data_IF_050929428236
#
_entry.id   IF_050929428236
#
_cell.length_a   1.000
_cell.length_b   1.000
_cell.length_c   1.000
_cell.angle_alpha   90.00
_cell.angle_beta   90.00
_cell.angle_gamma   90.00
#
_symmetry.space_group_name_H-M   'P 1'
#
loop_
_entity.id
_entity.type
_entity.pdbx_description
1 polymer ?
#
# COMPACT_ATOMS: atom_id res chain seq x y z
N UNK A 1 -2.34 10.19 17.70
CA UNK A 1 -2.14 10.21 16.48
C UNK A 1 -2.55 9.05 16.24
N UNK A 2 -3.13 8.37 15.18
CA UNK A 2 -3.42 6.73 15.35
C UNK A 2 -2.58 6.37 14.08
N UNK A 3 -2.11 5.06 14.86
CA UNK A 3 -1.05 4.33 14.73
C UNK A 3 -0.79 3.60 13.58
N UNK A 4 -0.60 4.32 11.86
CA UNK A 4 -0.42 3.84 10.49
C UNK A 4 0.13 2.45 10.76
N UNK A 5 1.24 1.93 11.80
CA UNK A 5 1.72 1.13 11.86
C UNK A 5 1.08 -0.31 12.10
N UNK A 6 1.09 -1.72 11.56
CA UNK A 6 0.22 -2.21 11.90
C UNK A 6 -0.27 -3.41 10.13
N UNK A 7 -0.42 -4.38 10.73
CA UNK A 7 -0.73 -5.05 9.22
C UNK A 7 -2.33 -4.68 9.03
N UNK A 8 -2.36 -4.40 7.33
CA UNK A 8 -3.35 -3.74 6.52
C UNK A 8 -3.62 -5.20 5.16
N UNK A 9 -4.69 -5.03 5.44
CA UNK A 9 -5.75 -5.67 4.24
C UNK A 9 -5.94 -5.44 2.87
N UNK A 10 -5.74 -5.63 1.87
CA UNK A 10 -6.56 -4.77 1.10
C UNK A 10 -8.06 -5.01 0.44
N UNK A 11 -8.94 -4.22 -0.18
CA UNK A 11 -10.34 -4.35 -0.17
C UNK A 11 -10.93 -6.04 -0.62
N UNK A 12 -10.03 -6.60 -1.26
CA UNK A 12 -10.18 -7.76 -1.94
C UNK A 12 -9.46 -8.94 -1.42
N UNK A 13 -9.06 -8.88 -0.02
CA UNK A 13 -8.81 -9.59 0.89
C UNK A 13 -7.53 -10.62 0.25
N UNK A 14 -7.08 -9.97 -0.80
CA UNK A 14 -5.85 -11.30 -1.45
C UNK A 14 -4.31 -10.74 -1.01
N UNK A 15 -4.14 -9.31 -0.38
CA UNK A 15 -2.80 -8.91 -0.14
C UNK A 15 -2.64 -8.24 1.46
N UNK A 16 -1.87 -8.99 2.42
CA UNK A 16 -1.77 -8.26 3.48
C UNK A 16 -0.73 -7.73 3.37
N UNK A 17 -0.46 -6.36 3.62
CA UNK A 17 1.02 -5.61 3.98
C UNK A 17 1.12 -4.97 5.85
N UNK A 18 2.09 -5.78 5.97
CA UNK A 18 2.83 -4.84 7.24
C UNK A 18 3.28 -3.30 7.63
N UNK A 19 3.03 -2.40 7.66
CA UNK A 19 3.19 -1.21 7.43
C UNK A 19 3.75 -1.00 8.97
N UNK A 20 5.33 0.04 8.40
CA UNK A 20 6.05 -0.13 9.68
C UNK A 20 7.00 1.18 9.20
N UNK A 21 7.62 2.33 10.78
CA UNK A 21 8.56 3.08 10.48
C UNK A 21 10.02 2.50 10.08
N UNK A 22 10.12 3.21 8.80
CA UNK A 22 12.05 2.64 8.31
C UNK A 22 12.41 4.14 8.49
N UNK A 23 12.86 4.29 9.91
CA UNK A 23 13.48 5.86 10.01
C UNK A 23 12.59 6.91 10.11
N UNK A 24 12.58 7.71 9.47
CA UNK A 24 11.65 9.19 9.41
C UNK A 24 10.19 9.02 8.88
N UNK A 25 9.99 7.66 7.89
CA UNK A 25 9.29 7.32 6.61
C UNK A 25 8.20 6.27 7.05
N UNK A 26 7.52 5.68 6.95
CA UNK A 26 6.62 4.68 6.85
C UNK A 26 6.56 4.23 5.86
N UNK A 27 6.95 2.42 5.57
CA UNK A 27 7.31 1.68 4.53
C UNK A 27 6.42 0.51 5.11
N UNK A 28 6.41 -0.53 3.65
CA UNK A 28 5.50 -1.44 4.35
C UNK A 28 5.61 -2.38 2.92
N UNK A 29 5.79 -3.62 4.07
CA UNK A 29 6.18 -4.98 3.06
C UNK A 29 5.04 -5.92 2.52
N UNK A 30 5.14 -6.52 1.67
CA UNK A 30 3.70 -7.35 1.85
C UNK A 30 4.35 -8.89 2.73
N UNK A 31 3.37 -9.32 3.47
CA UNK A 31 3.32 -9.82 4.83
C UNK A 31 2.94 -11.43 3.75
N UNK A 32 1.63 -11.26 3.42
CA UNK A 32 1.19 -12.38 2.82
C UNK A 32 0.59 -11.86 1.33
N UNK A 33 0.07 -13.07 0.74
CA UNK A 33 -0.51 -13.02 -0.54
C UNK A 33 -1.22 -14.04 -0.87
N UNK A 34 -2.46 -14.07 -1.39
CA UNK A 34 -3.04 -15.24 -1.77
C UNK A 34 -2.37 -15.89 -3.22
N UNK A 35 -2.99 -17.08 -3.31
CA UNK A 35 -2.40 -17.74 -4.75
C UNK A 35 -2.62 -17.12 -5.77
N UNK A 36 -3.56 -16.80 -5.99
CA UNK A 36 -4.38 -15.63 -7.61
C UNK A 36 -3.09 -14.57 -7.36
N UNK A 37 -2.90 -13.77 -6.34
CA UNK A 37 -2.29 -12.55 -6.06
C UNK A 37 -0.78 -12.98 -6.82
N UNK A 38 -0.43 -14.13 -6.11
CA UNK A 38 1.08 -14.52 -6.60
C UNK A 38 1.01 -14.73 -8.18
N UNK A 39 -0.01 -15.45 -8.60
CA UNK A 39 0.29 -15.86 -9.91
C UNK A 39 -0.04 -14.63 -10.76
N UNK A 40 -0.84 -13.62 -10.75
CA UNK A 40 -1.01 -12.39 -11.04
C UNK A 40 0.34 -11.41 -11.42
N UNK A 41 0.94 -11.07 -10.23
CA UNK A 41 2.11 -10.64 -10.05
C UNK A 41 2.82 -11.24 -11.01
N UNK A 42 3.50 -12.69 -11.03
CA UNK A 42 4.16 -13.39 -11.55
C UNK A 42 3.94 -13.37 -13.26
N UNK A 43 2.90 -12.92 -13.62
CA UNK A 43 2.73 -12.94 -15.12
C UNK A 43 2.94 -11.71 -15.17
N UNK A 44 2.55 -10.70 -14.52
CA UNK A 44 2.91 -8.87 -14.43
C UNK A 44 4.93 -9.01 -14.32
N UNK A 45 5.37 -10.06 -14.05
CA UNK A 45 7.36 -10.01 -14.10
C UNK A 45 7.65 -9.54 -12.78
N UNK A 46 6.84 -9.95 -11.82
CA UNK A 46 6.97 -9.86 -10.17
C UNK A 46 7.02 -10.58 -9.52
N UNK A 47 8.14 -11.68 -9.55
CA UNK A 47 8.19 -13.01 -9.45
C UNK A 47 8.12 -13.26 -7.76
N UNK A 48 8.62 -12.56 -7.18
CA UNK A 48 8.53 -12.22 -5.55
C UNK A 48 7.73 -11.27 -5.07
N UNK A 49 6.30 -11.46 -5.02
CA UNK A 49 5.57 -10.53 -4.50
C UNK A 49 5.33 -10.95 -3.03
N UNK A 50 5.44 -11.53 -2.43
CA UNK A 50 5.76 -11.63 -0.66
C UNK A 50 6.98 -11.30 -0.55
N UNK A 51 7.08 -10.35 0.25
CA UNK A 51 8.33 -9.25 1.15
C UNK A 51 8.91 -8.18 -0.28
N UNK A 52 8.17 -7.66 -0.77
CA UNK A 52 8.13 -6.90 -2.04
C UNK A 52 7.28 -5.30 -1.29
N UNK A 53 8.30 -4.90 -1.20
CA UNK A 53 7.89 -3.03 -0.62
C UNK A 53 6.81 -2.75 -1.32
N UNK A 54 5.68 -2.19 -0.98
CA UNK A 54 4.39 -2.21 -1.36
C UNK A 54 4.09 -0.90 -1.31
N UNK A 55 4.51 -0.01 0.08
CA UNK A 55 4.63 1.23 0.59
C UNK A 55 6.02 1.59 0.49
N UNK A 56 6.25 2.73 -0.25
CA UNK A 56 7.41 3.50 -0.38
C UNK A 56 7.72 4.89 -0.08
N UNK A 57 8.66 5.12 1.07
CA UNK A 57 8.84 6.34 1.21
C UNK A 57 7.91 7.35 1.79
N UNK A 58 6.62 6.81 2.28
CA UNK A 58 5.63 7.95 2.84
C UNK A 58 5.81 8.69 4.13
N UNK A 59 5.94 10.30 3.46
CA UNK A 59 6.09 10.97 4.98
C UNK A 59 5.01 11.19 5.55
N UNK A 60 4.83 11.99 6.84
CA UNK A 60 3.56 12.39 7.36
C UNK A 60 3.77 13.99 6.46
N UNK A 61 2.22 14.40 6.47
CA UNK A 61 1.27 15.47 6.36
C UNK A 61 0.33 15.91 7.91
N UNK A 62 -0.25 16.72 7.17
CA UNK A 62 -1.32 17.16 7.93
C UNK A 62 -2.17 16.43 8.29
N UNK A 63 -3.11 16.65 9.45
CA UNK A 63 -3.78 15.88 9.45
C UNK A 63 -3.79 14.07 9.84
N UNK A 64 -2.62 14.13 9.76
CA UNK A 64 -2.03 12.57 10.09
C UNK A 64 -2.29 11.86 8.88
N UNK A 65 -2.74 12.66 7.76
CA UNK A 65 -2.21 11.99 6.13
C UNK A 65 -0.85 12.02 5.81
N UNK A 66 -0.56 10.90 4.62
CA UNK A 66 0.88 10.41 4.64
C UNK A 66 1.06 10.49 3.07
N UNK A 67 2.04 11.25 2.32
CA UNK A 67 2.49 10.96 1.11
C UNK A 67 3.61 10.40 0.76
N UNK A 68 3.63 9.56 -0.01
CA UNK A 68 4.83 8.91 -1.07
C UNK A 68 4.53 7.82 -2.12
N UNK A 69 4.97 6.66 -2.26
CA UNK A 69 4.52 5.98 -3.58
C UNK A 69 3.91 4.76 -3.11
N UNK A 70 2.94 4.30 -3.82
CA UNK A 70 2.54 2.78 -4.09
C UNK A 70 2.99 1.77 -4.88
N UNK A 71 3.51 1.02 -4.60
CA UNK A 71 4.25 0.02 -5.95
C UNK A 71 2.78 -0.69 -6.37
N UNK A 72 2.59 -1.39 -7.53
CA UNK A 72 1.26 -2.07 -8.21
C UNK A 72 2.07 -3.00 -9.20
N UNK A 73 1.84 -4.39 -8.14
CA UNK A 73 2.69 -5.26 -8.66
C UNK A 73 2.20 -5.64 -9.96
N UNK A 74 0.83 -5.48 -10.42
CA UNK A 74 0.45 -5.64 -11.45
C UNK A 74 0.66 -5.19 -12.93
N UNK A 75 1.29 -3.76 -12.98
CA UNK A 75 2.15 -3.47 -13.49
C UNK A 75 3.75 -3.11 -13.18
N UNK A 76 3.75 -3.69 -12.65
CA UNK A 76 5.93 -3.23 -12.37
C UNK A 76 6.11 -1.97 -11.77
N UNK A 77 5.38 -1.10 -11.35
CA UNK A 77 5.45 0.34 -11.36
C UNK A 77 4.75 0.73 -10.12
N UNK A 78 5.89 2.08 -9.74
CA UNK A 78 5.03 2.75 -8.04
C UNK A 78 4.43 4.01 -8.94
N UNK A 79 3.74 4.44 -8.52
CA UNK A 79 2.43 5.77 -8.76
C UNK A 79 2.28 6.32 -7.50
N UNK A 80 1.92 7.75 -7.33
CA UNK A 80 1.99 8.50 -6.68
C UNK A 80 0.85 7.95 -5.85
N UNK A 81 0.77 8.05 -4.00
CA UNK A 81 -0.10 8.18 -3.21
C UNK A 81 -0.41 8.46 -1.88
N UNK A 82 -1.09 8.45 -1.17
CA UNK A 82 -1.34 8.85 -0.15
C UNK A 82 -1.97 8.16 0.60
N UNK A 83 -2.05 8.44 2.10
CA UNK A 83 -2.47 7.46 2.86
C UNK A 83 -3.45 7.93 3.90
N UNK A 84 -4.74 7.86 3.86
CA UNK A 84 -5.43 8.64 5.00
C UNK A 84 -6.23 7.63 6.40
N UNK A 85 -6.01 8.02 7.85
CA UNK A 85 -6.33 7.43 8.53
C UNK A 85 -8.50 7.23 8.49
N UNK A 86 -9.09 6.70 8.16
CA UNK A 86 -10.31 6.92 8.10
C UNK A 86 -10.72 7.16 9.50
N UNK A 87 -10.47 5.36 9.95
CA UNK A 87 -10.91 5.12 11.40
C UNK A 87 -9.72 4.51 11.68
N UNK A 88 -9.80 3.97 12.98
CA UNK A 88 -8.72 2.70 14.01
C UNK A 88 -8.22 1.69 13.21
N UNK A 89 -9.35 1.09 12.75
CA UNK A 89 -9.67 -0.07 11.85
C UNK A 89 -9.59 -0.04 10.04
N UNK A 90 -9.47 1.38 9.48
CA UNK A 90 -9.75 1.41 8.52
C UNK A 90 -9.03 2.32 7.77
N UNK A 91 -8.03 2.27 6.76
CA UNK A 91 -7.15 3.35 6.23
C UNK A 91 -7.69 3.37 4.63
N UNK A 92 -7.50 4.61 4.14
CA UNK A 92 -8.11 4.89 2.81
C UNK A 92 -6.53 5.08 1.96
N UNK A 93 -6.44 4.27 1.02
CA UNK A 93 -5.20 4.45 -0.03
C UNK A 93 -5.63 4.97 -1.03
N UNK A 94 -5.08 6.10 -1.49
CA UNK A 94 -5.64 7.24 -3.12
C UNK A 94 -4.58 6.71 -3.95
N UNK A 95 -3.93 6.49 -4.93
CA UNK A 95 -2.76 6.61 -5.81
C UNK A 95 -3.52 7.48 -7.04
N UNK A 96 -2.50 7.81 -8.04
CA UNK A 96 -3.04 8.42 -9.37
C UNK A 96 -2.28 7.88 -10.49
N UNK A 97 -2.79 7.25 -11.46
CA UNK A 97 -2.12 6.88 -12.47
C UNK A 97 -1.79 8.19 -13.39
N UNK A 98 -0.94 7.90 -14.54
CA UNK A 98 -0.44 9.32 -15.59
C UNK A 98 -0.44 10.69 -14.98
N UNK A 99 0.47 10.64 -14.43
CA UNK A 99 0.74 12.28 -14.04
C UNK A 99 -0.30 12.97 -13.02
N UNK A 100 -1.35 12.30 -12.16
CA UNK A 100 -2.04 12.67 -12.03
C UNK A 100 -3.73 12.49 -12.03
N UNK A 101 -4.09 11.83 -13.31
CA UNK A 101 -5.09 12.28 -14.02
C UNK A 101 -5.96 11.14 -13.69
N UNK A 102 -5.63 10.01 -13.51
CA UNK A 102 -6.76 8.35 -12.91
C UNK A 102 -6.37 8.46 -11.71
N UNK A 103 -6.98 8.85 -10.74
CA UNK A 103 -7.28 8.62 -9.65
C UNK A 103 -8.12 7.40 -9.20
N UNK A 104 -7.27 6.53 -8.36
CA UNK A 104 -8.46 5.54 -7.51
C UNK A 104 -7.71 5.72 -6.34
N UNK A 105 -9.28 5.03 -4.82
CA UNK A 105 -9.12 4.83 -3.92
C UNK A 105 -9.27 3.72 -3.33
N UNK A 106 -8.73 3.18 -2.45
CA UNK A 106 -8.90 1.91 -1.69
C UNK A 106 -9.14 1.93 -0.28
N UNK A 107 -10.50 1.54 0.07
CA UNK A 107 -10.37 0.97 1.88
C UNK A 107 -9.94 -0.14 2.38
N UNK A 108 -8.31 0.37 3.10
CA UNK A 108 -7.90 -1.06 3.41
C UNK A 108 -8.21 -1.51 5.12
N UNK A 109 -8.20 -2.40 5.49
CA UNK A 109 -8.83 -3.09 6.52
C UNK A 109 -7.61 -3.45 7.30
N UNK A 110 -7.83 -3.35 8.55
CA UNK A 110 -6.83 -4.37 9.66
C UNK A 110 -6.61 -5.14 9.91
N UNK A 111 -5.66 -5.89 9.65
CA UNK A 111 -5.53 -7.35 9.76
C UNK A 111 -4.90 -7.98 10.80
#
# INVERSE_FOLDING_TARGET
MQAIAGTWINPKGSVAVHASNCGARLCGWVSWASPTALNDAAEAGVPRLVGTELLQDYRPGTGGRWSGRVYVPDMGRSFQSTIEPVDAEHLKISGCILGGLFCRSQIWRRG
#
